data_IF_781532347891
#
_entry.id   IF_781532347891
#
_cell.length_a   1.000
_cell.length_b   1.000
_cell.length_c   1.000
_cell.angle_alpha   90.00
_cell.angle_beta   90.00
_cell.angle_gamma   90.00
#
_symmetry.space_group_name_H-M   'P 1'
#
loop_
_entity.id
_entity.type
_entity.pdbx_description
1 polymer ?
#
# COMPACT_ATOMS: atom_id res chain seq x y z
N UNK A 1 -26.47 -40.12 39.61
CA UNK A 1 -24.95 -40.66 38.70
C UNK A 1 -24.86 -39.10 37.63
N UNK A 2 -23.77 -38.48 38.03
CA UNK A 2 -23.04 -37.45 36.98
C UNK A 2 -23.96 -36.64 36.17
N UNK A 3 -23.64 -35.66 36.13
CA UNK A 3 -24.61 -34.30 35.51
C UNK A 3 -23.68 -33.94 34.38
N UNK A 4 -23.54 -34.24 32.86
CA UNK A 4 -23.08 -33.73 32.13
C UNK A 4 -22.95 -32.40 31.70
N UNK A 5 -22.23 -31.38 31.94
CA UNK A 5 -21.91 -30.18 31.74
C UNK A 5 -21.06 -30.16 30.43
N UNK A 6 -22.27 -29.42 29.45
CA UNK A 6 -22.08 -29.01 27.63
C UNK A 6 -20.91 -27.79 28.05
N UNK A 7 -19.27 -28.12 27.53
CA UNK A 7 -18.71 -27.06 28.02
C UNK A 7 -18.38 -26.05 27.02
N UNK A 8 -19.13 -24.95 26.95
CA UNK A 8 -19.11 -24.06 25.48
C UNK A 8 -17.70 -23.48 25.49
N UNK A 9 -16.68 -23.70 24.08
CA UNK A 9 -15.67 -23.27 24.00
C UNK A 9 -16.00 -22.27 22.98
N UNK A 10 -16.30 -21.01 23.94
CA UNK A 10 -15.90 -19.35 23.46
C UNK A 10 -14.52 -19.13 22.25
N UNK A 11 -14.48 -19.89 21.33
CA UNK A 11 -13.22 -18.84 20.13
C UNK A 11 -13.36 -17.51 20.55
N UNK A 12 -12.41 -16.96 21.19
CA UNK A 12 -12.05 -15.56 20.96
C UNK A 12 -11.69 -15.56 19.37
N UNK A 13 -12.29 -14.23 18.67
CA UNK A 13 -11.87 -13.64 17.68
C UNK A 13 -10.90 -12.86 18.65
N UNK A 14 -10.03 -12.61 18.21
CA UNK A 14 -8.83 -11.45 18.66
C UNK A 14 -9.28 -11.07 17.55
N UNK A 15 -9.77 -9.32 17.74
CA UNK A 15 -9.34 -8.34 16.88
C UNK A 15 -8.29 -8.42 15.83
N UNK A 16 -8.10 -8.23 14.54
CA UNK A 16 -6.95 -8.65 14.06
C UNK A 16 -6.28 -6.60 13.79
N UNK A 17 -5.80 -6.79 13.98
CA UNK A 17 -5.29 -5.00 13.88
C UNK A 17 -5.71 -4.53 12.26
N UNK A 18 -6.75 -3.90 12.53
CA UNK A 18 -6.68 -2.96 11.20
C UNK A 18 -5.38 -2.03 11.17
N UNK A 19 -4.49 -2.43 10.55
CA UNK A 19 -3.44 -1.48 9.84
C UNK A 19 -4.65 -0.17 8.98
N UNK A 20 -4.72 0.66 9.48
CA UNK A 20 -5.13 1.75 8.73
C UNK A 20 -3.96 1.57 7.37
N UNK A 21 -4.32 1.53 6.60
CA UNK A 21 -3.25 1.48 4.78
C UNK A 21 -3.11 3.01 4.91
N UNK A 22 -2.37 3.54 5.64
CA UNK A 22 -1.92 5.10 5.23
C UNK A 22 -1.18 4.29 3.48
N UNK A 23 -1.56 4.98 2.71
CA UNK A 23 -1.60 4.44 1.59
C UNK A 23 -0.28 4.92 1.27
N UNK A 24 0.26 4.68 0.32
CA UNK A 24 1.97 5.00 -0.83
C UNK A 24 2.32 7.01 -0.49
N UNK A 25 2.50 7.34 0.65
CA UNK A 25 2.40 8.99 0.55
C UNK A 25 3.50 9.51 -0.13
N UNK A 26 3.37 10.43 -1.08
CA UNK A 26 4.55 10.66 -1.72
C UNK A 26 5.82 11.59 -0.97
N UNK A 27 6.63 12.07 -0.97
CA UNK A 27 7.16 12.94 -0.17
C UNK A 27 6.87 14.50 -0.43
N UNK A 28 7.43 15.35 0.10
CA UNK A 28 7.04 16.90 0.13
C UNK A 28 8.37 17.27 -0.65
N UNK A 29 8.16 17.62 -1.85
CA UNK A 29 9.15 18.28 -2.48
C UNK A 29 9.86 19.40 -2.18
N UNK A 30 11.40 19.68 -2.35
CA UNK A 30 12.18 20.42 -1.67
C UNK A 30 11.49 22.15 -2.25
N UNK A 31 12.01 23.19 -1.77
CA UNK A 31 11.35 24.68 -2.69
C UNK A 31 12.93 24.17 -3.90
N UNK A 32 12.01 25.06 -4.57
CA UNK A 32 13.25 25.04 -5.87
C UNK A 32 13.81 26.06 -5.94
N UNK A 33 14.60 26.76 -4.43
CA UNK A 33 15.54 27.22 -4.73
C UNK A 33 17.11 27.11 -4.77
N UNK A 34 18.04 27.65 -5.47
CA UNK A 34 19.45 27.25 -5.98
C UNK A 34 20.15 27.59 -4.87
N UNK A 35 21.14 26.63 -4.62
CA UNK A 35 21.96 27.06 -3.56
C UNK A 35 23.24 27.40 -3.50
N UNK A 36 23.19 28.73 -1.98
CA UNK A 36 24.00 29.90 -2.68
C UNK A 36 25.47 29.25 -2.58
N UNK A 37 26.64 30.36 -3.24
CA UNK A 37 28.07 29.89 -2.82
C UNK A 37 28.51 30.26 -1.70
N UNK A 38 27.80 31.61 -1.14
CA UNK A 38 28.70 32.66 0.01
C UNK A 38 27.94 32.27 1.70
N UNK A 39 27.15 31.05 1.02
CA UNK A 39 26.65 30.69 2.48
C UNK A 39 26.10 29.20 2.58
N UNK A 40 27.64 28.62 2.99
CA UNK A 40 27.68 26.96 3.12
C UNK A 40 26.60 26.13 4.15
N UNK A 41 25.97 26.96 4.95
CA UNK A 41 25.23 26.38 6.23
C UNK A 41 23.69 26.23 5.49
N UNK A 42 23.67 27.61 4.91
CA UNK A 42 22.01 27.17 3.89
C UNK A 42 22.49 26.13 2.80
N UNK A 43 23.63 26.27 2.05
CA UNK A 43 23.85 25.13 1.38
C UNK A 43 23.87 23.73 1.91
N UNK A 44 24.10 23.53 2.55
CA UNK A 44 23.99 22.33 3.56
C UNK A 44 22.58 21.85 4.04
N UNK A 45 21.86 22.91 3.94
CA UNK A 45 19.85 22.80 4.48
C UNK A 45 19.32 22.07 3.26
N UNK A 46 19.94 23.28 2.34
CA UNK A 46 19.47 22.69 1.22
C UNK A 46 19.67 21.39 0.64
N UNK A 47 20.81 20.84 0.84
CA UNK A 47 21.44 19.74 0.22
C UNK A 47 20.66 18.07 0.71
N UNK A 48 20.69 18.60 2.18
CA UNK A 48 19.71 17.91 3.32
C UNK A 48 18.67 17.54 2.69
N UNK A 49 17.39 18.53 2.32
CA UNK A 49 16.23 19.05 1.73
C UNK A 49 16.25 17.49 0.75
N UNK A 50 16.83 18.08 -0.51
CA UNK A 50 17.26 17.20 -1.78
C UNK A 50 17.02 15.38 -1.18
N UNK A 51 18.11 15.38 -0.64
CA UNK A 51 19.02 13.71 -0.20
C UNK A 51 17.15 13.26 0.33
N UNK A 52 16.58 14.05 1.20
CA UNK A 52 15.63 13.52 1.82
C UNK A 52 14.59 13.37 1.40
N UNK A 53 13.98 14.21 0.42
CA UNK A 53 12.94 13.43 -0.72
C UNK A 53 13.77 12.98 -1.84
N UNK A 54 14.58 12.68 -2.31
CA UNK A 54 15.21 11.37 -2.89
C UNK A 54 15.17 10.85 -2.15
N UNK A 55 15.97 9.94 -1.18
CA UNK A 55 14.74 8.65 -0.05
C UNK A 55 13.55 8.75 -0.25
N UNK A 56 12.78 9.56 0.31
CA UNK A 56 11.22 9.68 0.24
C UNK A 56 11.09 8.95 -0.74
N UNK A 57 11.28 9.55 -1.63
CA UNK A 57 10.77 9.16 -3.14
C UNK A 57 11.57 7.60 -3.58
N UNK A 58 12.32 7.20 -3.58
CA UNK A 58 12.85 5.60 -3.77
C UNK A 58 11.75 4.84 -2.91
N UNK A 59 11.51 5.23 -1.36
CA UNK A 59 10.61 4.27 -0.35
C UNK A 59 9.18 4.63 -0.82
N UNK A 60 8.58 5.37 -1.56
CA UNK A 60 7.45 5.84 -1.88
C UNK A 60 7.30 5.41 -2.94
N UNK A 61 8.09 4.96 -4.49
CA UNK A 61 8.32 4.18 -5.30
C UNK A 61 7.95 2.15 -5.06
N UNK A 62 8.59 2.24 -3.77
CA UNK A 62 9.33 0.42 -3.31
C UNK A 62 7.74 0.36 -3.23
N UNK A 63 6.80 1.30 -2.36
CA UNK A 63 5.30 0.92 -1.58
C UNK A 63 4.91 0.89 -2.92
N UNK A 64 4.59 1.50 -3.85
CA UNK A 64 3.70 1.50 -5.49
C UNK A 64 3.75 0.53 -5.84
N UNK A 65 5.02 -0.25 -5.48
CA UNK A 65 5.39 -0.91 -6.63
C UNK A 65 4.99 -2.62 -5.82
N UNK A 66 5.03 -2.61 -4.04
CA UNK A 66 4.11 -3.66 -3.58
C UNK A 66 3.22 -3.87 -3.96
N UNK A 67 2.33 -2.42 -3.52
CA UNK A 67 0.93 -1.96 -3.14
C UNK A 67 -0.12 -2.22 -4.74
N UNK A 68 0.90 -2.23 -6.24
CA UNK A 68 0.24 -2.91 -7.60
C UNK A 68 0.56 -4.22 -7.82
N UNK A 69 1.24 -5.09 -6.90
CA UNK A 69 1.35 -6.30 -7.03
C UNK A 69 0.12 -7.21 -6.28
N UNK A 70 -0.25 -6.54 -5.15
CA UNK A 70 -1.01 -6.49 -3.96
C UNK A 70 -2.34 -6.46 -4.55
N UNK A 71 -2.40 -5.66 -5.55
CA UNK A 71 -4.03 -4.77 -6.07
C UNK A 71 -4.04 -5.77 -7.36
N UNK A 72 -3.14 -6.02 -8.36
CA UNK A 72 -3.12 -7.38 -9.07
C UNK A 72 -3.80 -8.51 -8.85
N UNK A 73 -3.10 -9.02 -7.36
CA UNK A 73 -3.33 -10.38 -7.32
C UNK A 73 -4.65 -10.47 -6.48
N UNK A 74 -5.04 -9.43 -5.79
CA UNK A 74 -6.98 -9.21 -5.76
C UNK A 74 -7.22 -9.27 -7.02
N UNK A 75 -7.46 -8.27 -8.02
CA UNK A 75 -7.70 -8.56 -9.49
C UNK A 75 -7.87 -9.61 -9.93
N UNK A 76 -7.05 -10.20 -9.81
CA UNK A 76 -7.05 -11.90 -10.70
C UNK A 76 -8.25 -12.74 -9.50
N UNK A 77 -7.72 -12.16 -8.31
CA UNK A 77 -8.68 -13.86 -7.36
C UNK A 77 -10.24 -13.25 -7.50
N UNK A 78 -10.44 -11.86 -7.63
CA UNK A 78 -12.14 -11.67 -7.75
C UNK A 78 -12.64 -11.33 -9.39
N UNK A 79 -11.88 -11.48 -9.86
CA UNK A 79 -12.24 -11.40 -11.58
C UNK A 79 -12.65 -13.31 -11.66
N UNK A 80 -11.24 -14.25 -11.35
CA UNK A 80 -11.49 -15.59 -11.63
C UNK A 80 -13.18 -16.05 -11.17
N UNK A 81 -13.20 -15.16 -9.71
CA UNK A 81 -14.42 -15.72 -8.83
C UNK A 81 -15.60 -15.27 -9.71
N UNK A 82 -15.46 -14.16 -10.27
CA UNK A 82 -16.78 -13.23 -10.77
C UNK A 82 -16.93 -14.26 -12.55
N UNK A 83 -15.96 -14.54 -13.04
CA UNK A 83 -16.02 -15.12 -14.35
C UNK A 83 -16.61 -16.73 -14.15
N UNK A 84 -16.14 -17.06 -12.83
CA UNK A 84 -16.20 -18.53 -12.59
C UNK A 84 -17.92 -18.32 -12.25
N UNK A 85 -18.72 -17.58 -11.43
CA UNK A 85 -19.98 -17.17 -11.24
C UNK A 85 -21.04 -17.13 -12.45
N UNK A 86 -20.92 -16.36 -13.21
CA UNK A 86 -21.21 -15.66 -14.41
C UNK A 86 -21.00 -15.96 -15.61
N UNK A 87 -20.04 -17.06 -15.92
CA UNK A 87 -19.82 -17.76 -16.90
C UNK A 87 -19.66 -16.48 -17.74
N UNK A 88 -20.58 -16.77 -19.26
CA UNK A 88 -21.35 -15.59 -20.47
C UNK A 88 -22.01 -14.56 -19.94
N UNK A 89 -22.29 -14.57 -18.79
CA UNK A 89 -23.15 -13.12 -18.38
C UNK A 89 -22.50 -12.26 -17.48
N UNK A 90 -20.89 -12.47 -17.57
CA UNK A 90 -19.93 -11.79 -17.19
C UNK A 90 -19.26 -10.67 -18.22
N UNK A 91 -19.92 -9.33 -17.79
CA UNK A 91 -19.56 -8.29 -18.93
C UNK A 91 -18.47 -7.48 -18.61
N UNK A 92 -17.26 -8.77 -18.40
CA UNK A 92 -15.68 -7.76 -18.43
C UNK A 92 -14.80 -8.11 -20.25
N UNK A 93 -15.05 -6.60 -20.26
CA UNK A 93 -13.97 -5.98 -21.34
C UNK A 93 -12.45 -6.27 -21.19
N UNK A 94 -11.87 -7.18 -21.45
CA UNK A 94 -10.10 -7.07 -21.04
C UNK A 94 -9.64 -5.82 -22.89
N UNK A 95 -9.39 -4.71 -21.73
CA UNK A 95 -8.58 -3.88 -22.75
C UNK A 95 -6.92 -4.25 -22.16
N UNK A 96 -6.14 -5.10 -23.51
CA UNK A 96 -4.92 -5.16 -23.03
C UNK A 96 -3.67 -4.26 -23.23
N UNK A 97 -3.30 -3.95 -22.85
CA UNK A 97 -1.99 -3.01 -22.18
C UNK A 97 -0.80 -3.70 -22.63
N UNK A 98 -0.90 -3.71 -23.87
CA UNK A 98 0.56 -4.15 -24.78
C UNK A 98 1.72 -3.80 -23.99
#
# INVERSE_FOLDING_TARGET
MIRTGATLLCLAMAPAPATAQVGCLPPEEPFAYEPPDDDPELRALIDEQYQAYINGTESYLNCLNDEAVRARAEFQTILNRYLRYFGDEAGVEFDVPG
#
